data_IF_906019046910
#
_entry.id   IF_906019046910
#
_cell.length_a   1.000
_cell.length_b   1.000
_cell.length_c   1.000
_cell.angle_alpha   90.00
_cell.angle_beta   90.00
_cell.angle_gamma   90.00
#
_symmetry.space_group_name_H-M   'P 1'
#
loop_
_entity.id
_entity.type
_entity.pdbx_description
1 polymer ?
#
# COMPACT_ATOMS: atom_id res chain seq x y z
N UNK A 1 33.13 6.35 -22.50
CA UNK A 1 32.40 5.07 -23.41
C UNK A 1 31.16 4.99 -21.71
N UNK A 2 29.78 4.45 -22.00
CA UNK A 2 29.06 4.27 -21.20
C UNK A 2 28.16 3.32 -21.67
N UNK A 3 27.66 2.51 -20.66
CA UNK A 3 27.46 1.25 -21.36
C UNK A 3 25.87 1.55 -22.09
N UNK A 4 25.73 2.45 -21.90
CA UNK A 4 24.31 2.62 -22.38
C UNK A 4 24.61 3.10 -24.15
N UNK A 5 25.90 3.25 -24.61
CA UNK A 5 26.22 3.55 -25.76
C UNK A 5 26.79 2.07 -26.39
N UNK A 6 27.55 1.03 -26.03
CA UNK A 6 27.44 0.10 -25.82
C UNK A 6 26.60 -1.30 -26.42
N UNK A 7 25.38 -0.77 -25.26
CA UNK A 7 24.13 -1.48 -25.43
C UNK A 7 23.15 -1.63 -26.88
N UNK A 8 23.78 -0.06 -27.11
CA UNK A 8 22.86 0.37 -28.13
C UNK A 8 23.91 0.18 -29.46
N UNK A 9 24.68 0.14 -29.73
CA UNK A 9 25.98 -0.49 -30.74
C UNK A 9 25.96 -2.25 -30.84
N UNK A 10 25.26 -2.81 -29.99
CA UNK A 10 25.34 -3.94 -30.41
C UNK A 10 23.24 -4.02 -30.59
N UNK A 11 23.26 -3.57 -30.54
CA UNK A 11 21.50 -3.55 -31.39
C UNK A 11 20.62 -4.05 -30.24
N UNK A 12 21.13 -4.01 -28.56
CA UNK A 12 20.45 -5.05 -27.71
C UNK A 12 19.63 -3.61 -27.16
N UNK A 13 18.13 -3.96 -26.91
CA UNK A 13 17.20 -3.17 -26.35
C UNK A 13 16.10 -4.21 -25.77
N UNK A 14 15.94 -3.30 -24.45
CA UNK A 14 14.94 -3.73 -23.37
C UNK A 14 13.71 -5.04 -24.00
N UNK A 15 13.55 -5.90 -23.87
CA UNK A 15 12.45 -6.87 -24.51
C UNK A 15 11.33 -6.27 -24.19
N UNK A 16 10.07 -5.88 -25.17
CA UNK A 16 9.03 -4.92 -24.81
C UNK A 16 7.86 -6.23 -25.16
N UNK A 17 8.28 -6.81 -25.38
CA UNK A 17 7.20 -8.53 -25.96
C UNK A 17 7.13 -9.09 -24.45
N UNK A 18 6.03 -8.47 -23.96
CA UNK A 18 5.43 -9.56 -22.81
C UNK A 18 4.41 -10.57 -23.66
N UNK A 19 4.67 -11.37 -23.20
CA UNK A 19 3.87 -12.53 -23.33
C UNK A 19 2.55 -12.40 -22.65
N UNK A 20 1.39 -13.01 -23.59
CA UNK A 20 -0.41 -12.65 -23.57
C UNK A 20 -0.15 -13.13 -21.97
N UNK A 21 0.50 -14.86 -21.99
CA UNK A 21 0.15 -15.65 -20.94
C UNK A 21 0.60 -14.86 -19.42
N UNK A 22 1.56 -14.15 -19.79
CA UNK A 22 2.02 -13.73 -19.04
C UNK A 22 1.45 -12.38 -17.81
N UNK A 23 1.07 -11.62 -19.37
CA UNK A 23 -0.57 -10.48 -18.76
C UNK A 23 -1.53 -11.08 -18.29
N UNK A 24 -2.15 -11.96 -18.64
CA UNK A 24 -3.62 -12.52 -18.10
C UNK A 24 -2.53 -13.58 -16.63
N UNK A 25 -1.63 -13.81 -16.65
CA UNK A 25 -1.12 -14.44 -14.58
C UNK A 25 -0.87 -12.97 -14.03
N UNK A 26 -0.58 -11.68 -14.60
CA UNK A 26 -0.63 -10.87 -14.18
C UNK A 26 -2.01 -10.16 -13.48
N UNK A 27 -2.51 -9.81 -14.42
CA UNK A 27 -3.71 -9.87 -14.09
C UNK A 27 -4.71 -10.21 -12.71
N UNK A 28 -4.89 -11.96 -12.47
CA UNK A 28 -5.03 -12.49 -11.69
C UNK A 28 -4.34 -12.08 -10.23
N UNK A 29 -2.91 -11.73 -10.32
CA UNK A 29 -2.10 -11.68 -9.10
C UNK A 29 -2.55 -10.17 -8.67
N UNK A 30 -2.79 -9.24 -9.58
CA UNK A 30 -3.33 -7.65 -9.32
C UNK A 30 -4.64 -8.12 -8.51
N UNK A 31 -5.48 -9.05 -9.12
CA UNK A 31 -7.07 -9.15 -8.36
C UNK A 31 -6.83 -9.66 -7.19
N UNK A 32 -5.83 -10.76 -6.87
CA UNK A 32 -5.60 -11.21 -5.74
C UNK A 32 -5.34 -10.66 -5.01
N UNK A 33 -3.90 -10.14 -4.86
CA UNK A 33 -3.63 -8.66 -4.14
C UNK A 33 -4.60 -8.02 -3.41
N UNK A 34 -5.76 -7.30 -4.65
CA UNK A 34 -6.63 -6.09 -4.21
C UNK A 34 -7.53 -6.69 -3.49
N UNK A 35 -7.91 -8.29 -3.27
CA UNK A 35 -8.82 -8.74 -2.87
C UNK A 35 -8.36 -9.16 -1.47
N UNK A 36 -6.97 -9.84 -1.15
CA UNK A 36 -6.45 -10.15 0.05
C UNK A 36 -5.82 -8.47 0.84
N UNK A 37 -5.40 -7.87 -0.03
CA UNK A 37 -4.76 -6.43 0.74
C UNK A 37 -5.15 -5.86 1.95
N UNK A 38 -4.84 -5.37 3.06
CA UNK A 38 -5.34 -4.57 3.74
C UNK A 38 -6.30 -3.31 3.54
N UNK A 39 -5.74 -2.41 2.29
CA UNK A 39 -6.80 -1.38 1.80
C UNK A 39 -6.63 -1.57 0.63
N UNK A 40 -7.97 -1.59 -0.41
CA UNK A 40 -7.96 -1.02 -1.86
C UNK A 40 -7.44 0.19 -2.30
N UNK A 41 -6.05 0.79 -1.64
CA UNK A 41 -5.36 1.50 -1.98
C UNK A 41 -4.42 1.85 -2.94
N UNK A 42 -3.92 0.22 -2.73
CA UNK A 42 -2.77 -0.11 -3.61
C UNK A 42 -2.45 0.41 -5.11
N UNK A 43 -2.01 1.81 -5.40
CA UNK A 43 -1.95 1.87 -6.61
C UNK A 43 -0.71 1.27 -7.46
N UNK A 44 -0.92 1.58 -8.88
CA UNK A 44 -0.15 0.62 -9.53
C UNK A 44 2.00 1.09 -9.19
N UNK A 45 2.05 1.70 -8.17
CA UNK A 45 3.83 2.11 -7.94
C UNK A 45 4.09 0.64 -6.68
N UNK A 46 2.60 0.55 -5.55
CA UNK A 46 3.18 -0.22 -4.98
C UNK A 46 2.65 -1.74 -5.58
N UNK A 47 1.58 -1.70 -6.03
CA UNK A 47 1.27 -3.01 -6.73
C UNK A 47 2.68 -3.31 -7.79
N UNK A 48 3.19 -2.69 -8.68
CA UNK A 48 4.39 -2.67 -9.51
C UNK A 48 5.47 -3.62 -8.54
N UNK A 49 5.60 -3.20 -7.26
CA UNK A 49 6.46 -3.47 -6.25
C UNK A 49 6.35 -4.28 -5.59
N UNK A 50 4.70 -4.69 -5.15
CA UNK A 50 4.50 -6.42 -4.43
C UNK A 50 4.94 -7.67 -6.00
N UNK A 51 4.42 -7.28 -6.93
CA UNK A 51 4.70 -8.08 -8.03
C UNK A 51 5.83 -8.60 -8.22
N UNK A 52 7.06 -7.77 -8.18
CA UNK A 52 8.57 -8.27 -8.24
C UNK A 52 8.55 -8.89 -6.86
N UNK A 53 8.09 -8.04 -5.66
CA UNK A 53 8.86 -8.41 -4.28
C UNK A 53 7.70 -10.36 -3.55
N UNK A 54 7.01 -10.22 -3.75
CA UNK A 54 5.95 -11.59 -3.77
C UNK A 54 6.10 -12.57 -5.23
N UNK A 55 6.00 -12.21 -5.95
CA UNK A 55 5.66 -13.10 -7.20
C UNK A 55 6.81 -12.87 -7.95
N UNK A 56 8.10 -12.42 -7.82
CA UNK A 56 9.06 -12.80 -8.85
C UNK A 56 9.30 -12.36 -10.12
N UNK A 57 7.86 -11.31 -9.99
CA UNK A 57 7.58 -10.99 -11.77
C UNK A 57 8.51 -9.77 -12.10
N UNK A 58 9.07 -9.50 -12.95
CA UNK A 58 9.70 -8.07 -13.47
C UNK A 58 8.59 -7.76 -14.77
N UNK A 59 7.65 -6.90 -14.68
CA UNK A 59 6.93 -6.29 -15.96
C UNK A 59 7.20 -4.79 -15.60
N UNK A 60 6.97 -4.36 -16.66
CA UNK A 60 6.85 -2.76 -17.23
C UNK A 60 5.92 -2.03 -16.11
N UNK A 61 6.20 -1.01 -15.86
CA UNK A 61 4.99 -0.69 -14.56
C UNK A 61 3.94 0.24 -15.44
N UNK A 62 4.36 0.69 -17.08
CA UNK A 62 3.01 1.30 -18.00
C UNK A 62 2.20 -0.35 -18.17
N UNK A 63 2.25 -1.15 -17.90
CA UNK A 63 1.55 -2.72 -18.34
C UNK A 63 0.92 -2.65 -16.91
N UNK A 64 1.58 -2.80 -15.98
CA UNK A 64 0.50 -2.79 -14.51
C UNK A 64 -0.24 -1.75 -14.44
N UNK A 65 0.04 -0.36 -14.83
CA UNK A 65 -0.79 0.47 -14.87
C UNK A 65 -1.77 0.47 -15.81
N UNK A 66 -1.32 -0.13 -17.07
CA UNK A 66 -2.92 0.04 -17.82
C UNK A 66 -3.50 -1.26 -17.43
N UNK A 67 -2.98 -2.52 -16.83
CA UNK A 67 -3.70 -3.59 -16.44
C UNK A 67 -4.78 -3.14 -14.66
N UNK A 68 -4.14 -2.49 -14.56
CA UNK A 68 -4.95 -2.04 -12.88
C UNK A 68 -5.80 -1.22 -13.30
N UNK A 69 -6.11 -0.07 -14.45
CA UNK A 69 -7.16 0.45 -15.01
C UNK A 69 -8.38 -0.49 -15.71
N UNK A 70 -7.87 -1.28 -16.01
CA UNK A 70 -9.19 -2.20 -16.43
C UNK A 70 -9.55 -3.20 -15.68
N UNK A 71 -8.44 -3.46 -14.55
CA UNK A 71 -9.41 -4.34 -13.64
C UNK A 71 -9.58 -3.42 -12.33
N UNK A 72 -9.39 -2.35 -11.72
CA UNK A 72 -9.92 -1.30 -10.83
C UNK A 72 -10.27 -0.23 -11.46
N UNK A 73 -11.26 0.47 -12.07
CA UNK A 73 -11.44 1.66 -12.89
C UNK A 73 -11.82 2.62 -11.57
N UNK A 74 -12.41 1.71 -10.76
CA UNK A 74 -13.00 2.91 -9.62
C UNK A 74 -11.91 3.68 -8.52
N UNK A 75 -11.07 2.42 -8.00
CA UNK A 75 -9.99 2.80 -6.89
C UNK A 75 -8.97 3.55 -7.98
N UNK A 76 -8.68 3.50 -9.06
CA UNK A 76 -7.97 4.48 -10.37
C UNK A 76 -8.25 6.08 -10.04
N UNK A 77 -10.01 5.80 -10.00
CA UNK A 77 -10.60 7.13 -9.99
C UNK A 77 -10.42 7.73 -8.66
N UNK A 78 -10.75 7.17 -7.69
CA UNK A 78 -10.24 7.17 -5.98
C UNK A 78 -9.62 7.77 -5.63
N UNK A 79 -8.26 7.74 -6.81
CA UNK A 79 -7.14 7.77 -6.18
C UNK A 79 -7.09 9.05 -7.04
N UNK A 80 -7.32 9.41 -8.23
CA UNK A 80 -7.10 10.50 -9.29
C UNK A 80 -7.48 11.58 -8.35
N UNK A 81 -8.88 11.66 -7.76
CA UNK A 81 -9.65 12.70 -7.50
C UNK A 81 -9.41 13.47 -6.22
N UNK A 82 -7.93 12.99 -5.67
CA UNK A 82 -6.89 13.28 -4.39
C UNK A 82 -7.76 13.53 -3.47
N UNK A 83 -8.97 12.37 -3.14
CA UNK A 83 -9.51 12.90 -2.12
C UNK A 83 -9.08 11.55 -1.43
N UNK A 84 -8.73 12.26 -0.15
CA UNK A 84 -7.86 11.20 1.39
C UNK A 84 -9.46 10.63 2.11
N UNK A 85 -9.73 9.32 1.33
CA UNK A 85 -10.70 8.57 2.72
C UNK A 85 -10.57 8.60 3.55
N UNK A 86 -10.96 9.17 5.06
CA UNK A 86 -11.08 8.88 5.89
C UNK A 86 -11.30 7.66 6.20
N UNK A 87 -10.22 6.88 7.25
CA UNK A 87 -10.66 5.62 7.85
C UNK A 87 -11.57 5.96 9.22
N UNK A 88 -13.09 5.21 9.19
CA UNK A 88 -13.55 5.22 10.48
C UNK A 88 -13.43 4.18 11.00
N UNK A 89 -13.02 4.88 12.77
CA UNK A 89 -12.84 4.41 13.79
C UNK A 89 -13.74 4.12 14.33
N UNK A 90 -14.35 2.54 14.56
CA UNK A 90 -15.17 2.56 15.81
C UNK A 90 -14.52 1.59 17.26
N UNK A 91 -15.24 2.44 17.86
CA UNK A 91 -14.49 2.10 19.82
C UNK A 91 -15.65 1.32 20.32
N UNK A 92 -15.52 0.22 21.19
CA UNK A 92 -16.49 -0.66 21.57
C UNK A 92 -17.03 0.24 22.52
N UNK A 93 -16.51 1.73 22.99
CA UNK A 93 -17.13 2.32 24.33
C UNK A 93 -16.45 3.83 24.40
N UNK A 94 -16.80 4.28 25.23
CA UNK A 94 -16.32 5.61 25.71
C UNK A 94 -15.15 4.88 26.63
N UNK A 95 -13.66 5.81 26.19
CA UNK A 95 -12.38 5.98 26.64
C UNK A 95 -11.21 4.43 26.01
N UNK A 96 -12.00 3.96 24.87
CA UNK A 96 -11.53 2.91 24.09
C UNK A 96 -10.24 3.24 22.80
N UNK A 97 -10.87 4.72 22.92
CA UNK A 97 -9.83 5.73 21.56
C UNK A 97 -9.13 6.61 22.22
N UNK A 98 -7.75 7.04 22.37
CA UNK A 98 -6.63 8.11 22.95
C UNK A 98 -6.52 8.52 22.05
N UNK A 99 -6.78 9.43 21.12
CA UNK A 99 -6.00 10.37 20.28
C UNK A 99 -5.12 11.58 20.93
N UNK A 100 -4.20 11.26 20.88
CA UNK A 100 -2.49 11.95 22.17
C UNK A 100 -2.46 12.88 20.72
N UNK A 101 -2.61 14.00 21.31
CA UNK A 101 -1.61 15.23 20.17
C UNK A 101 -0.13 15.22 20.64
N UNK A 102 0.43 15.62 19.61
CA UNK A 102 2.26 15.88 19.82
C UNK A 102 2.22 16.96 20.87
N UNK A 103 1.48 18.08 21.50
CA UNK A 103 1.87 18.85 22.38
C UNK A 103 1.30 17.83 23.96
N UNK A 104 0.72 17.01 23.86
CA UNK A 104 0.24 16.11 24.90
C UNK A 104 1.30 15.01 25.17
N UNK A 105 1.80 14.81 23.88
CA UNK A 105 2.99 13.59 23.77
C UNK A 105 3.99 14.06 24.92
N UNK A 106 4.62 15.75 24.39
CA UNK A 106 6.14 16.10 24.96
C UNK A 106 5.95 16.25 26.50
N UNK A 107 4.32 16.93 26.69
CA UNK A 107 4.15 16.69 28.70
C UNK A 107 4.26 15.30 29.16
N UNK A 108 4.02 14.44 28.33
CA UNK A 108 3.89 13.03 29.19
C UNK A 108 5.37 12.43 28.87
N UNK A 109 6.19 12.54 27.32
CA UNK A 109 7.24 12.11 27.85
C UNK A 109 8.39 12.66 28.90
N UNK A 110 8.01 13.88 29.72
CA UNK A 110 8.47 14.86 30.59
C UNK A 110 7.97 14.04 31.66
N UNK A 111 7.29 13.22 32.12
CA UNK A 111 6.63 12.53 32.79
C UNK A 111 7.32 11.15 32.94
N UNK A 112 7.34 10.64 31.81
CA UNK A 112 8.11 9.26 31.47
C UNK A 112 9.53 9.27 32.02
N UNK A 113 10.52 10.35 31.99
CA UNK A 113 11.61 10.70 32.36
C UNK A 113 11.84 10.38 34.03
N UNK A 114 10.92 10.41 34.46
CA UNK A 114 10.87 10.96 35.74
C UNK A 114 10.86 9.41 36.46
N UNK A 115 9.87 8.55 36.39
CA UNK A 115 9.57 7.18 36.70
C UNK A 115 10.71 6.21 36.49
N UNK A 116 10.98 5.54 37.41
CA UNK A 116 11.49 4.46 37.47
C UNK A 116 10.96 2.96 36.97
N UNK A 117 10.21 2.79 36.43
CA UNK A 117 9.49 1.47 35.94
C UNK A 117 9.31 1.76 34.65
N UNK A 118 10.34 0.94 33.79
CA UNK A 118 10.61 1.27 32.14
C UNK A 118 9.13 0.21 31.28
N UNK A 119 8.61 -0.72 32.02
CA UNK A 119 7.96 -1.35 31.63
C UNK A 119 6.53 -1.19 30.58
N UNK A 120 5.89 0.00 31.10
CA UNK A 120 4.51 0.42 30.40
C UNK A 120 5.18 0.89 29.12
N UNK A 121 5.70 0.59 28.52
CA UNK A 121 6.02 1.24 27.14
C UNK A 121 5.32 0.11 25.70
N UNK A 122 4.15 0.65 26.00
CA UNK A 122 3.20 -0.16 24.66
C UNK A 122 1.87 0.70 24.91
N UNK A 123 1.92 2.46 24.46
CA UNK A 123 0.60 2.46 24.11
C UNK A 123 0.10 1.29 22.91
N UNK A 124 -1.53 1.10 23.86
CA UNK A 124 -2.35 0.39 22.74
C UNK A 124 -2.86 0.87 21.48
N UNK A 125 -2.11 0.92 20.40
CA UNK A 125 -1.96 1.69 19.42
C UNK A 125 -2.98 0.55 18.52
N UNK A 126 -4.53 0.98 18.61
CA UNK A 126 -5.76 0.84 18.04
C UNK A 126 -6.10 -0.06 17.63
N UNK A 127 -6.50 -1.49 18.26
CA UNK A 127 -6.94 -2.63 17.84
C UNK A 127 -8.42 -2.01 16.95
N UNK A 128 -7.75 -1.64 15.95
CA UNK A 128 -9.08 -1.86 14.83
C UNK A 128 -9.85 -2.91 13.84
N UNK A 129 -10.63 -3.82 14.54
CA UNK A 129 -11.31 -4.85 13.94
C UNK A 129 -12.12 -3.64 12.70
N UNK A 130 -12.15 -4.53 11.38
CA UNK A 130 -12.66 -3.84 10.74
C UNK A 130 -13.89 -4.53 10.75
N UNK A 131 -15.51 -4.01 10.57
CA UNK A 131 -16.20 -4.44 10.07
C UNK A 131 -16.53 -3.94 9.14
N UNK A 132 -16.57 -5.29 7.98
CA UNK A 132 -17.52 -4.75 7.05
C UNK A 132 -19.26 -4.58 7.21
N UNK A 133 -19.56 -3.04 6.77
CA UNK A 133 -20.66 -2.74 6.60
C UNK A 133 -21.55 -3.65 5.68
N UNK A 134 -22.11 -4.52 6.61
CA UNK A 134 -23.51 -4.90 5.76
C UNK A 134 -24.58 -4.14 5.35
N UNK A 135 -25.29 -4.41 4.17
CA UNK A 135 -26.31 -3.10 3.77
C UNK A 135 -27.47 -4.11 4.74
N UNK A 136 -27.96 -3.09 5.16
CA UNK A 136 -29.72 -3.05 5.56
C UNK A 136 -30.60 -3.35 4.23
#
# INVERSE_FOLDING_TARGET
MTLKRRLKDYGLKRREIVDEELKERVRDLILQEICTGPDSLNGYRTMWHVLRLRHRINVPRRLVESLLREVDPRGVEHRKSRCLQRRTYVSPGPNFCWHMGRADLDKVKEYWKQSPDQEVKACHCIRCTRHDVLPS
#
